data_IF_261192765138
#
_entry.id   IF_261192765138
#
_cell.length_a   1.000
_cell.length_b   1.000
_cell.length_c   1.000
_cell.angle_alpha   90.00
_cell.angle_beta   90.00
_cell.angle_gamma   90.00
#
_symmetry.space_group_name_H-M   'P 1'
#
loop_
_entity.id
_entity.type
_entity.pdbx_description
1 polymer ?
#
# COMPACT_ATOMS: atom_id res chain seq x y z
N UNK A 1 -35.42 -9.77 -50.54
CA UNK A 1 -34.57 -10.29 -49.93
C UNK A 1 -34.54 -10.06 -48.47
N UNK A 2 -35.48 -10.10 -47.48
CA UNK A 2 -35.69 -9.55 -46.52
C UNK A 2 -34.61 -10.15 -45.46
N UNK A 3 -33.47 -9.67 -44.78
CA UNK A 3 -32.52 -9.79 -44.20
C UNK A 3 -33.54 -10.33 -42.88
N UNK A 4 -32.57 -12.01 -42.45
CA UNK A 4 -33.57 -12.46 -41.08
C UNK A 4 -32.86 -12.45 -40.29
N UNK A 5 -32.74 -10.88 -39.42
CA UNK A 5 -32.45 -10.80 -37.99
C UNK A 5 -32.72 -11.73 -37.05
N UNK A 6 -32.18 -12.06 -36.11
CA UNK A 6 -32.32 -13.09 -34.98
C UNK A 6 -33.10 -12.28 -34.03
N UNK A 7 -34.10 -12.65 -33.53
CA UNK A 7 -35.07 -12.14 -32.73
C UNK A 7 -33.83 -11.92 -31.27
N UNK A 8 -34.20 -10.59 -31.22
CA UNK A 8 -33.54 -9.68 -29.84
C UNK A 8 -33.78 -10.47 -28.51
N UNK A 9 -33.22 -11.72 -27.68
CA UNK A 9 -33.25 -12.25 -26.56
C UNK A 9 -32.72 -10.95 -25.47
N UNK A 10 -33.61 -10.77 -24.68
CA UNK A 10 -33.64 -10.20 -23.72
C UNK A 10 -32.68 -10.22 -22.15
N UNK A 11 -32.66 -11.60 -22.44
CA UNK A 11 -32.17 -12.53 -21.41
C UNK A 11 -30.61 -12.38 -21.98
N UNK A 12 -30.43 -12.77 -23.23
CA UNK A 12 -28.70 -12.65 -23.54
C UNK A 12 -28.34 -11.37 -23.36
N UNK A 13 -29.31 -10.69 -23.85
CA UNK A 13 -28.65 -8.95 -23.46
C UNK A 13 -28.02 -8.74 -22.00
N UNK A 14 -29.33 -9.08 -20.87
CA UNK A 14 -28.66 -8.71 -19.58
C UNK A 14 -27.43 -9.52 -19.00
N UNK A 15 -27.62 -11.01 -19.31
CA UNK A 15 -26.05 -11.32 -19.18
C UNK A 15 -25.28 -10.63 -19.09
N UNK A 16 -24.86 -10.21 -20.74
CA UNK A 16 -23.71 -9.86 -21.44
C UNK A 16 -23.59 -9.02 -20.76
N UNK A 17 -24.60 -7.98 -20.30
CA UNK A 17 -24.19 -6.55 -19.33
C UNK A 17 -23.64 -6.91 -18.25
N UNK A 18 -23.81 -7.61 -17.33
CA UNK A 18 -24.14 -8.41 -16.33
C UNK A 18 -22.17 -8.77 -16.20
N UNK A 19 -22.23 -9.66 -17.54
CA UNK A 19 -20.66 -9.88 -17.54
C UNK A 19 -19.64 -8.82 -18.20
N UNK A 20 -19.71 -7.88 -18.31
CA UNK A 20 -19.52 -6.74 -19.14
C UNK A 20 -19.21 -5.40 -17.82
N UNK A 21 -20.17 -5.45 -16.85
CA UNK A 21 -19.86 -4.64 -15.50
C UNK A 21 -18.73 -5.23 -14.47
N UNK A 22 -19.44 -6.32 -14.55
CA UNK A 22 -18.66 -7.85 -13.38
C UNK A 22 -16.74 -7.66 -13.73
N UNK A 23 -16.76 -7.77 -15.42
CA UNK A 23 -15.35 -7.62 -15.83
C UNK A 23 -15.13 -6.59 -15.22
N UNK A 24 -15.12 -5.31 -15.69
CA UNK A 24 -14.69 -3.55 -16.01
C UNK A 24 -14.59 -4.03 -14.03
N UNK A 25 -15.82 -4.29 -13.29
CA UNK A 25 -15.69 -4.27 -11.69
C UNK A 25 -14.26 -4.85 -11.27
N UNK A 26 -14.06 -6.00 -11.58
CA UNK A 26 -12.88 -7.39 -11.40
C UNK A 26 -11.04 -6.67 -11.69
N UNK A 27 -10.78 -5.91 -13.15
CA UNK A 27 -10.60 -5.01 -13.63
C UNK A 27 -9.68 -3.87 -12.41
N UNK A 28 -11.18 -3.21 -12.53
CA UNK A 28 -10.64 -2.07 -11.07
C UNK A 28 -10.04 -2.66 -9.93
N UNK A 29 -11.05 -3.48 -9.27
CA UNK A 29 -10.14 -4.07 -7.92
C UNK A 29 -8.71 -4.87 -8.02
N UNK A 30 -8.42 -5.72 -9.89
CA UNK A 30 -7.05 -6.40 -9.87
C UNK A 30 -6.06 -4.93 -9.59
N UNK A 31 -6.21 -4.11 -10.40
CA UNK A 31 -5.39 -2.92 -10.48
C UNK A 31 -5.27 -2.16 -8.94
N UNK A 32 -6.15 -1.85 -8.42
CA UNK A 32 -6.48 -1.72 -6.97
C UNK A 32 -5.20 -1.96 -5.82
N UNK A 33 -5.69 -4.14 -6.00
CA UNK A 33 -5.02 -4.88 -5.59
C UNK A 33 -3.27 -4.72 -5.84
N UNK A 34 -2.97 -4.67 -7.24
CA UNK A 34 -1.52 -4.52 -7.33
C UNK A 34 -0.66 -3.35 -7.06
N UNK A 35 -1.49 -2.13 -7.11
CA UNK A 35 -1.26 -0.97 -6.13
C UNK A 35 -0.83 -0.85 -4.85
N UNK A 36 -1.86 -1.52 -4.78
CA UNK A 36 -1.60 -1.95 -2.52
C UNK A 36 -0.53 -3.25 -2.76
N UNK A 37 -0.45 -4.02 -3.05
CA UNK A 37 0.53 -5.21 -2.64
C UNK A 37 1.92 -5.13 -3.69
N UNK A 38 1.76 -3.99 -4.54
CA UNK A 38 3.26 -4.03 -5.33
C UNK A 38 4.65 -4.34 -4.28
N UNK A 39 4.97 -3.45 -3.35
CA UNK A 39 5.45 -3.24 -2.44
C UNK A 39 5.43 -4.13 -1.27
N UNK A 40 4.69 -5.31 -1.25
CA UNK A 40 4.33 -6.20 -0.18
C UNK A 40 5.58 -6.51 0.69
N UNK A 41 6.38 -7.59 -0.21
CA UNK A 41 7.74 -8.01 0.40
C UNK A 41 8.59 -6.69 1.19
N UNK A 42 9.23 -5.94 0.47
CA UNK A 42 9.94 -5.07 0.92
C UNK A 42 9.38 -4.32 2.21
N UNK A 43 7.96 -3.92 2.35
CA UNK A 43 7.54 -4.02 3.67
C UNK A 43 7.66 -4.21 4.91
N UNK A 44 7.51 -6.10 4.38
CA UNK A 44 7.55 -7.39 5.09
C UNK A 44 8.94 -7.37 5.62
N UNK A 45 10.04 -6.79 5.05
CA UNK A 45 11.40 -7.32 5.68
C UNK A 45 11.66 -5.85 6.22
N UNK A 46 10.98 -4.65 6.38
CA UNK A 46 10.72 -3.84 6.96
C UNK A 46 10.38 -4.14 8.41
N UNK A 47 9.21 -4.11 8.23
CA UNK A 47 8.36 -4.69 9.47
C UNK A 47 8.93 -6.09 10.20
N UNK A 48 9.96 -6.82 9.28
CA UNK A 48 10.52 -8.23 10.22
C UNK A 48 11.30 -7.31 11.15
N UNK A 49 12.19 -6.27 9.96
CA UNK A 49 13.22 -5.83 11.23
C UNK A 49 12.95 -4.78 11.85
N UNK A 50 11.75 -4.11 12.28
CA UNK A 50 11.44 -3.25 13.67
C UNK A 50 10.86 -4.30 14.13
N UNK A 51 9.70 -5.43 14.26
CA UNK A 51 9.80 -6.61 15.05
C UNK A 51 11.34 -7.19 15.84
N UNK A 52 11.97 -7.67 15.11
CA UNK A 52 13.51 -7.67 15.72
C UNK A 52 13.93 -6.66 16.65
N UNK A 53 13.83 -5.51 16.64
CA UNK A 53 14.26 -4.28 17.39
C UNK A 53 13.15 -4.33 18.35
N UNK A 54 11.98 -4.66 18.13
CA UNK A 54 10.80 -4.01 19.34
C UNK A 54 11.41 -5.40 20.06
N UNK A 55 11.69 -6.42 20.02
CA UNK A 55 11.80 -7.74 20.52
C UNK A 55 13.58 -7.42 21.84
N UNK A 56 14.16 -6.62 20.96
CA UNK A 56 15.60 -6.43 21.63
C UNK A 56 16.41 -7.47 21.40
N UNK A 57 15.99 -8.06 19.32
CA UNK A 57 16.72 -8.88 18.97
C UNK A 57 17.89 -8.26 18.04
N UNK A 58 18.39 -7.69 19.01
CA UNK A 58 19.72 -6.80 17.51
C UNK A 58 20.48 -7.64 17.11
N UNK A 59 20.83 -8.88 16.99
CA UNK A 59 21.56 -9.67 16.13
C UNK A 59 20.71 -10.26 14.88
N UNK A 60 19.88 -10.50 14.71
CA UNK A 60 18.67 -10.83 14.28
C UNK A 60 17.74 -9.77 13.32
N UNK A 61 17.67 -8.55 14.07
CA UNK A 61 18.10 -7.41 13.16
C UNK A 61 18.66 -7.13 12.47
N UNK A 62 20.25 -7.17 12.78
CA UNK A 62 21.37 -6.91 11.85
C UNK A 62 21.68 -8.17 10.71
N UNK A 63 21.10 -8.96 10.63
CA UNK A 63 21.15 -10.05 10.01
C UNK A 63 20.03 -9.93 9.30
N UNK A 64 18.92 -9.04 9.39
CA UNK A 64 17.78 -9.17 8.49
C UNK A 64 17.83 -7.27 7.62
N UNK A 65 19.29 -6.54 8.52
CA UNK A 65 19.84 -5.30 7.80
C UNK A 65 20.23 -5.95 6.50
N UNK A 66 21.21 -6.94 6.57
CA UNK A 66 21.97 -7.65 5.30
C UNK A 66 23.44 -6.44 4.75
N UNK A 67 23.71 -5.77 5.92
CA UNK A 67 24.88 -5.08 6.06
C UNK A 67 25.96 -5.22 4.91
N UNK A 68 27.01 -3.95 4.43
CA UNK A 68 27.67 -4.18 3.73
C UNK A 68 28.96 -4.42 4.42
N UNK A 69 29.94 -5.14 3.68
CA UNK A 69 31.15 -5.21 4.69
C UNK A 69 31.87 -4.14 5.66
N UNK A 70 31.76 -2.34 5.37
CA UNK A 70 31.80 -1.42 6.09
C UNK A 70 30.97 -0.92 7.58
N UNK A 71 29.78 -1.60 7.07
CA UNK A 71 28.91 -1.16 8.56
C UNK A 71 28.84 -2.23 9.28
N UNK A 72 29.89 -2.58 10.97
CA UNK A 72 29.50 -3.55 11.78
C UNK A 72 28.64 -3.53 12.48
N UNK A 73 28.57 -4.60 13.54
CA UNK A 73 27.46 -4.81 14.23
C UNK A 73 27.72 -3.69 15.75
N UNK A 74 28.85 -2.89 15.55
CA UNK A 74 29.38 -1.87 16.50
C UNK A 74 28.29 -0.67 15.80
N UNK A 75 28.45 -0.50 14.54
CA UNK A 75 28.04 0.64 14.40
C UNK A 75 26.36 0.91 14.30
N UNK A 76 26.20 -0.84 13.77
CA UNK A 76 24.46 -0.83 13.99
C UNK A 76 23.65 -0.59 15.28
N UNK A 77 24.67 -1.40 16.12
CA UNK A 77 24.29 -0.85 17.82
C UNK A 77 24.61 0.85 18.23
N UNK A 78 25.01 1.65 17.94
CA UNK A 78 25.14 3.04 17.92
C UNK A 78 23.95 3.62 16.79
N UNK A 79 23.32 2.98 16.07
CA UNK A 79 22.27 3.63 15.46
C UNK A 79 21.17 3.02 16.31
N UNK A 80 20.88 1.99 16.53
CA UNK A 80 19.65 0.98 17.07
C UNK A 80 19.89 0.53 18.33
N UNK A 81 20.66 0.21 18.85
CA UNK A 81 20.74 -0.45 20.24
C UNK A 81 20.07 0.44 21.17
N UNK A 82 20.50 0.12 22.38
CA UNK A 82 19.18 0.52 23.62
C UNK A 82 19.56 1.81 24.06
N UNK A 83 21.19 2.15 23.28
CA UNK A 83 21.32 3.57 23.63
C UNK A 83 22.20 4.25 22.65
N UNK A 84 21.80 4.03 21.55
CA UNK A 84 22.23 4.28 19.75
C UNK A 84 20.66 5.20 20.07
N UNK A 85 21.24 6.02 18.12
CA UNK A 85 20.40 6.81 18.03
C UNK A 85 19.02 7.02 17.91
N UNK A 86 18.59 5.77 18.35
CA UNK A 86 17.06 5.61 18.05
C UNK A 86 16.45 5.04 19.41
N UNK A 87 17.87 4.57 20.20
CA UNK A 87 17.14 4.27 21.35
C UNK A 87 16.19 3.04 21.27
N UNK A 88 16.09 2.38 22.58
CA UNK A 88 15.09 1.25 22.56
C UNK A 88 13.98 0.98 21.73
N UNK A 89 13.19 0.46 20.72
CA UNK A 89 12.59 0.57 19.90
C UNK A 89 11.15 -0.38 20.86
N UNK A 90 10.41 -0.35 21.12
CA UNK A 90 8.98 -0.32 21.70
C UNK A 90 7.77 -0.44 20.94
N UNK A 91 7.65 0.32 20.12
CA UNK A 91 6.62 0.17 18.61
C UNK A 91 6.99 0.89 17.32
N UNK A 92 6.20 0.36 17.02
CA UNK A 92 6.89 0.98 15.28
C UNK A 92 5.29 1.06 14.51
N UNK A 93 5.47 2.20 13.50
CA UNK A 93 4.10 1.63 12.31
C UNK A 93 4.39 1.96 11.11
N UNK A 94 4.35 1.41 10.15
CA UNK A 94 4.91 1.60 8.99
C UNK A 94 3.68 2.21 8.34
N UNK A 95 3.96 3.64 7.98
CA UNK A 95 2.88 4.55 7.18
C UNK A 95 2.66 4.58 5.99
N UNK A 96 3.96 3.85 5.19
CA UNK A 96 3.89 4.36 3.65
C UNK A 96 5.00 3.53 2.94
N UNK A 97 4.96 3.00 1.93
CA UNK A 97 6.27 2.43 1.30
C UNK A 97 5.95 3.31 -0.73
N UNK A 98 7.64 3.65 -0.86
CA UNK A 98 7.10 4.46 -2.08
C UNK A 98 8.38 3.74 -3.09
N UNK A 99 8.06 2.81 -4.37
CA UNK A 99 9.01 2.28 -5.06
C UNK A 99 9.73 3.42 -5.96
N UNK A 100 10.98 3.54 -6.19
CA UNK A 100 11.95 4.65 -6.48
C UNK A 100 13.24 3.34 -6.90
N UNK A 101 13.46 3.83 -8.30
CA UNK A 101 14.59 3.15 -8.81
C UNK A 101 14.29 1.57 -9.00
N UNK A 102 15.32 1.03 -8.03
CA UNK A 102 15.75 -0.28 -7.53
C UNK A 102 15.16 -0.81 -6.47
N UNK A 103 14.63 0.20 -5.97
CA UNK A 103 14.17 -0.11 -4.15
C UNK A 103 12.63 0.42 -4.16
N UNK A 104 12.45 -0.19 -2.42
CA UNK A 104 11.46 0.88 -2.13
C UNK A 104 11.85 1.84 -0.76
N UNK A 105 11.49 2.88 -0.46
CA UNK A 105 11.52 3.61 0.86
C UNK A 105 10.26 3.51 1.46
N UNK A 106 10.49 2.69 2.85
CA UNK A 106 9.94 2.52 3.66
C UNK A 106 9.58 4.16 4.47
N UNK A 107 8.44 4.58 5.13
CA UNK A 107 8.39 5.66 5.77
C UNK A 107 7.94 4.72 7.44
N UNK A 108 8.50 5.19 8.37
CA UNK A 108 8.17 4.65 9.84
C UNK A 108 8.31 5.11 10.55
N UNK A 109 7.18 5.53 11.73
CA UNK A 109 6.65 6.47 12.91
C UNK A 109 7.95 5.00 13.68
N UNK A 110 8.62 5.33 14.73
CA UNK A 110 9.24 4.79 16.34
C UNK A 110 8.67 5.33 16.92
N UNK A 111 8.60 4.63 18.13
CA UNK A 111 7.84 5.17 19.38
C UNK A 111 7.26 6.65 19.48
N UNK A 112 6.49 7.15 18.31
CA UNK A 112 5.21 8.07 17.76
C UNK A 112 6.59 9.47 17.69
N UNK A 113 7.79 9.09 17.61
CA UNK A 113 8.81 10.33 17.23
C UNK A 113 8.96 10.67 15.59
N UNK A 114 9.97 11.08 15.51
CA UNK A 114 10.25 11.76 14.22
C UNK A 114 10.18 11.00 13.07
N UNK A 115 9.79 10.29 11.78
CA UNK A 115 9.87 9.69 10.84
C UNK A 115 10.67 9.25 10.81
N UNK A 116 11.21 7.69 10.08
CA UNK A 116 12.18 7.52 9.54
C UNK A 116 12.15 6.69 8.22
N UNK A 117 12.88 6.87 7.33
CA UNK A 117 12.88 6.55 5.92
C UNK A 117 13.77 5.28 6.06
N UNK A 118 13.54 4.05 5.67
CA UNK A 118 14.54 2.90 5.31
C UNK A 118 14.04 2.86 3.54
N UNK A 119 15.72 2.38 3.10
CA UNK A 119 15.93 1.77 1.94
C UNK A 119 15.89 0.35 2.03
N UNK A 120 15.18 -0.07 1.34
CA UNK A 120 14.60 -1.77 0.77
C UNK A 120 15.11 -2.10 -0.83
N UNK A 121 16.57 -2.61 -1.32
CA UNK A 121 16.29 -2.81 -2.40
C UNK A 121 15.87 -4.20 -2.90
N UNK A 122 14.91 -4.12 -3.60
CA UNK A 122 13.82 -5.27 -4.34
C UNK A 122 15.24 -6.33 -4.83
N UNK A 123 16.15 -6.37 -5.12
CA UNK A 123 17.02 -7.14 -5.29
C UNK A 123 17.48 -8.53 -4.69
N UNK A 124 17.62 -7.81 -3.42
CA UNK A 124 18.02 -9.11 -2.52
C UNK A 124 17.18 -8.47 -1.41
N UNK A 125 16.78 -7.54 -0.87
CA UNK A 125 15.96 -6.83 0.43
C UNK A 125 16.87 -6.67 1.60
N UNK A 126 18.40 -5.87 0.78
CA UNK A 126 19.30 -5.63 1.88
C UNK A 126 18.44 -4.44 2.56
N UNK A 127 18.66 -4.03 3.79
CA UNK A 127 18.05 -2.47 4.29
C UNK A 127 19.53 -1.17 4.59
N UNK A 128 19.08 -0.05 3.94
CA UNK A 128 20.32 0.84 4.25
C UNK A 128 19.01 1.85 4.50
N UNK A 129 20.01 3.02 5.05
CA UNK A 129 19.33 4.38 5.45
C UNK A 129 18.84 4.92 4.05
N UNK A 130 17.60 5.64 3.87
CA UNK A 130 17.15 6.23 2.90
C UNK A 130 18.03 7.77 2.51
N UNK A 131 18.31 7.97 0.89
CA UNK A 131 19.01 8.86 1.32
C UNK A 131 17.78 10.31 1.34
N UNK A 132 16.39 10.03 1.02
CA UNK A 132 15.53 11.24 1.39
C UNK A 132 15.29 10.78 2.68
N UNK A 133 15.60 12.45 2.99
CA UNK A 133 14.71 13.16 4.30
C UNK A 133 13.72 12.89 4.54
N UNK A 134 13.22 12.47 5.88
CA UNK A 134 11.91 12.10 5.90
C UNK A 134 10.71 13.50 5.87
N UNK A 135 11.07 14.55 5.66
CA UNK A 135 10.29 15.75 5.27
C UNK A 135 10.16 15.61 3.70
N UNK A 136 11.03 15.13 2.71
CA UNK A 136 11.09 15.81 1.39
C UNK A 136 10.80 14.80 0.97
N UNK A 137 9.36 14.28 0.41
CA UNK A 137 8.69 13.77 -0.78
C UNK A 137 7.41 13.17 -0.24
N UNK A 138 6.67 12.81 0.68
CA UNK A 138 4.90 12.96 0.77
C UNK A 138 3.99 13.79 0.69
N UNK A 139 4.04 14.71 0.99
CA UNK A 139 3.00 15.86 0.68
C UNK A 139 3.81 16.72 0.05
N UNK A 140 3.17 17.24 -1.30
CA UNK A 140 3.06 18.99 -1.70
C UNK A 140 2.84 19.89 -0.48
N UNK A 141 3.69 20.27 -0.49
CA UNK A 141 3.45 22.07 0.69
C UNK A 141 2.61 22.65 0.51
N UNK A 142 1.64 22.82 -0.49
CA UNK A 142 0.32 23.44 -1.47
C UNK A 142 -0.69 23.17 -0.61
N UNK A 143 -1.16 21.66 -0.31
CA UNK A 143 -2.31 21.60 0.33
C UNK A 143 -3.09 21.91 1.79
N UNK A 144 -3.67 22.48 1.97
CA UNK A 144 -4.12 22.62 3.55
C UNK A 144 -4.25 21.03 4.38
N UNK A 145 -3.47 21.06 5.26
CA UNK A 145 -3.91 19.71 6.26
C UNK A 145 -4.72 18.89 6.54
N UNK A 146 -5.90 19.85 6.15
CA UNK A 146 -7.03 18.37 6.67
C UNK A 146 -7.33 18.21 4.94
N UNK A 147 -6.88 18.63 4.15
CA UNK A 147 -7.42 18.13 2.72
C UNK A 147 -5.66 16.88 2.33
N UNK A 148 -4.51 17.25 2.64
CA UNK A 148 -3.61 16.17 2.81
C UNK A 148 -3.57 15.58 2.95
N UNK A 149 -3.90 14.83 4.29
CA UNK A 149 -4.43 13.64 4.95
C UNK A 149 -5.20 12.54 4.51
N UNK A 150 -6.19 13.04 3.51
CA UNK A 150 -7.01 12.69 3.00
C UNK A 150 -6.56 11.28 1.80
N UNK A 151 -5.27 11.74 1.76
CA UNK A 151 -5.12 11.28 0.36
C UNK A 151 -3.36 10.33 0.52
N UNK A 152 -2.99 11.13 1.21
CA UNK A 152 -1.43 11.04 1.88
C UNK A 152 -1.43 9.58 2.41
N UNK A 153 -2.22 9.59 3.59
CA UNK A 153 -2.60 8.27 4.37
C UNK A 153 -3.23 7.11 3.87
N UNK A 154 -1.64 5.67 3.72
CA UNK A 154 -2.69 5.24 2.62
C UNK A 154 -3.86 4.42 3.61
N UNK A 155 -3.77 4.58 4.99
CA UNK A 155 -5.54 3.76 5.62
C UNK A 155 -6.12 4.28 4.56
N UNK A 156 -6.30 6.35 4.68
CA UNK A 156 -7.33 6.52 4.56
C UNK A 156 -7.19 6.60 3.16
N UNK A 157 -6.10 6.37 1.99
CA UNK A 157 -6.81 5.98 0.90
C UNK A 157 -7.25 5.11 0.69
N UNK A 158 -7.42 3.69 1.53
CA UNK A 158 -8.13 2.78 1.00
C UNK A 158 -9.43 2.84 1.61
N UNK A 159 -9.58 3.63 2.83
CA UNK A 159 -11.45 3.57 3.06
C UNK A 159 -12.10 4.46 1.96
N UNK A 160 -11.61 5.47 1.34
CA UNK A 160 -12.13 6.22 0.32
C UNK A 160 -12.16 5.32 -0.71
N UNK A 161 -11.50 4.65 -0.88
CA UNK A 161 -11.38 3.91 -2.52
C UNK A 161 -12.49 2.62 -2.24
N UNK A 162 -12.20 2.15 -0.86
CA UNK A 162 -13.52 0.84 -0.78
C UNK A 162 -14.65 1.76 -0.89
N UNK A 163 -14.94 3.02 -0.21
CA UNK A 163 -16.25 3.53 -0.13
C UNK A 163 -17.25 3.68 -1.48
N UNK A 164 -16.20 4.41 -2.41
CA UNK A 164 -16.32 4.33 -3.91
C UNK A 164 -17.03 3.33 -4.60
N UNK A 165 -16.11 2.09 -4.66
CA UNK A 165 -16.48 1.18 -4.85
C UNK A 165 -17.31 0.09 -4.06
N UNK A 166 -17.65 0.30 -2.84
CA UNK A 166 -19.22 -0.17 -2.36
C UNK A 166 -20.49 0.62 -2.95
N UNK A 167 -20.36 2.29 -2.71
CA UNK A 167 -21.10 2.79 -3.84
C UNK A 167 -21.54 2.49 -4.97
N UNK A 168 -20.04 2.53 -5.60
CA UNK A 168 -20.48 2.20 -7.41
C UNK A 168 -21.51 0.83 -7.16
N UNK A 169 -20.76 -0.64 -6.70
CA UNK A 169 -21.16 -1.59 -7.15
C UNK A 169 -23.10 -1.69 -6.25
N UNK A 170 -23.55 -0.90 -5.09
CA UNK A 170 -24.64 -0.24 -4.66
C UNK A 170 -25.85 0.30 -5.68
N UNK A 171 -25.28 1.10 -6.34
CA UNK A 171 -25.81 2.26 -7.10
C UNK A 171 -25.85 1.27 -8.42
N UNK A 172 -25.26 -0.12 -8.87
CA UNK A 172 -25.60 -1.14 -10.13
C UNK A 172 -26.52 -2.05 -9.14
N UNK A 173 -26.83 -2.54 -8.59
CA UNK A 173 -27.49 -3.16 -7.77
C UNK A 173 -29.01 -2.25 -7.75
N UNK A 174 -29.00 -1.48 -7.14
CA UNK A 174 -30.08 -0.64 -7.00
C UNK A 174 -30.89 -0.40 -8.61
N UNK A 175 -29.60 -0.70 -9.50
CA UNK A 175 -30.80 0.12 -10.89
C UNK A 175 -30.82 -1.54 -11.44
N UNK A 176 -30.37 -1.93 -11.42
CA UNK A 176 -30.81 -3.67 -11.98
C UNK A 176 -32.27 -3.86 -11.11
N UNK A 177 -32.01 -3.84 -9.53
CA UNK A 177 -33.82 -3.95 -9.22
C UNK A 177 -34.46 -3.29 -9.75
N UNK A 178 -34.21 -1.93 -9.76
CA UNK A 178 -35.19 -0.66 -9.89
C UNK A 178 -36.02 -1.14 -11.70
N UNK A 179 -34.73 -1.30 -12.45
CA UNK A 179 -35.04 -1.95 -13.66
C UNK A 179 -35.89 -3.41 -14.24
N UNK A 180 -35.77 -3.94 -13.33
CA UNK A 180 -36.06 -5.31 -12.84
C UNK A 180 -37.91 -5.63 -12.39
N UNK A 181 -38.18 -4.48 -11.88
CA UNK A 181 -39.37 -4.25 -11.28
C UNK A 181 -40.20 -2.99 -11.91
N UNK A 182 -39.54 -2.46 -12.64
CA UNK A 182 -40.61 -1.49 -13.85
C UNK A 182 -40.37 -2.62 -14.81
N UNK A 183 -40.48 -3.38 -15.38
CA UNK A 183 -40.36 -4.19 -16.55
C UNK A 183 -41.57 -5.59 -16.41
N UNK A 184 -42.15 -5.42 -14.96
CA UNK A 184 -43.59 -6.47 -14.08
C UNK A 184 -44.46 -5.58 -14.54
#
# INVERSE_FOLDING_TARGET
MFENFPPIDPRAERRRRRLIVGTVFAVICAVYLYYELKNYPEERTARRFFEALEQQDYQRAYQLWQPTSSYTFKDFLEDWGPGGVQGSIRQFQIKDSRAEGTGVNILAIINEKEPVVLWVEKKDNSLSFSPLEPDVGIVPRLLPSSLANLWTDRSHRRMVVLLILTLLLAGYLYYEFKKSAGEA
#
